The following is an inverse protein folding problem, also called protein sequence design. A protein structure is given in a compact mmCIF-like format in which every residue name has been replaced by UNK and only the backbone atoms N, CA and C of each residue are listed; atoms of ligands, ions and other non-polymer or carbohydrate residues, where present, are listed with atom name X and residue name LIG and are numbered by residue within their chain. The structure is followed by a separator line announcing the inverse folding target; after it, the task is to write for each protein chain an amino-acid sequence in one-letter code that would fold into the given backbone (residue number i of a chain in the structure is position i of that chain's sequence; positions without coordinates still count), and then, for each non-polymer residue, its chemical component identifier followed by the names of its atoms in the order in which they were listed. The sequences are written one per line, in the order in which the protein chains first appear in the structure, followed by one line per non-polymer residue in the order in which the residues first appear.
data_IF_403877590840
#
_entry.id   IF_403877590840
#
_cell.length_a   1.000
_cell.length_b   1.000
_cell.length_c   1.000
_cell.angle_alpha   90.00
_cell.angle_beta   90.00
_cell.angle_gamma   90.00
#
_symmetry.space_group_name_H-M   'P 1'
#
loop_
_entity.id
_entity.type
_entity.pdbx_description
1 polymer ?
#
# COMPACT_ATOMS: atom_id res chain seq x y z
N UNK A 1 11.95 7.69 -10.96
CA UNK A 1 11.83 6.91 -11.49
C UNK A 1 10.50 6.82 -11.79
N UNK A 2 9.66 6.31 -12.48
CA UNK A 2 7.77 6.03 -12.87
C UNK A 2 7.67 5.32 -11.76
N UNK A 3 6.84 5.29 -10.88
CA UNK A 3 5.64 4.42 -10.03
C UNK A 3 4.80 3.91 -11.28
N UNK A 4 4.36 2.65 -11.01
CA UNK A 4 3.32 2.25 -11.38
C UNK A 4 2.50 1.59 -10.85
N UNK A 5 2.49 1.47 -9.16
CA UNK A 5 1.66 1.03 -8.17
C UNK A 5 0.40 1.82 -7.52
N UNK A 6 -0.41 1.32 -7.33
CA UNK A 6 -1.63 2.07 -6.58
C UNK A 6 -2.07 1.21 -5.76
N UNK A 7 -2.46 1.66 -4.26
CA UNK A 7 -3.31 1.59 -3.17
C UNK A 7 -4.46 1.43 -3.70
N UNK A 8 -5.49 0.31 -3.07
CA UNK A 8 -6.72 0.39 -3.27
C UNK A 8 -7.24 0.02 -2.27
N UNK A 9 -8.22 1.07 -1.33
CA UNK A 9 -8.57 0.75 0.27
C UNK A 9 -10.48 0.58 0.06
N UNK A 10 -10.92 -0.13 0.88
CA UNK A 10 -12.47 -0.35 1.02
C UNK A 10 -12.87 -1.68 -0.03
N UNK A 11 -12.02 -2.42 -0.27
CA UNK A 11 -12.69 -3.39 -0.91
C UNK A 11 -13.52 -4.62 -0.70
N UNK A 12 -14.45 -5.34 -0.74
CA UNK A 12 -15.16 -6.49 -0.50
C UNK A 12 -14.12 -7.57 0.40
N UNK A 13 -14.77 -7.88 1.35
CA UNK A 13 -14.14 -9.17 1.88
C UNK A 13 -13.47 -10.66 1.65
N UNK A 14 -14.73 -10.27 0.28
CA UNK A 14 -14.37 -11.54 -0.57
C UNK A 14 -13.60 -11.36 -1.76
N UNK A 15 -13.08 -10.29 -1.31
CA UNK A 15 -11.89 -9.40 -2.71
C UNK A 15 -10.42 -11.14 -2.72
N UNK A 16 -10.18 -10.92 -3.87
CA UNK A 16 -9.10 -11.91 -4.23
C UNK A 16 -8.67 -11.75 -5.26
N UNK A 17 -6.62 -11.40 -5.38
CA UNK A 17 -5.96 -11.44 -6.69
C UNK A 17 -6.84 -11.38 -7.69
N UNK A 18 -7.74 -12.16 -8.17
CA UNK A 18 -8.59 -13.02 -9.53
C UNK A 18 -9.62 -11.67 -9.58
N UNK A 19 -9.67 -11.41 -8.39
CA UNK A 19 -11.11 -10.40 -8.85
C UNK A 19 -11.20 -8.75 -8.46
N UNK A 20 -9.90 -8.42 -8.18
CA UNK A 20 -10.03 -7.11 -7.46
C UNK A 20 -9.77 -5.86 -8.78
N UNK A 21 -9.64 -6.54 -9.90
CA UNK A 21 -9.91 -5.79 -10.76
C UNK A 21 -11.61 -5.29 -11.47
N UNK A 22 -12.32 -6.29 -11.05
CA UNK A 22 -13.66 -6.12 -11.02
C UNK A 22 -13.94 -4.81 -10.34
N UNK A 23 -13.72 -4.32 -9.14
CA UNK A 23 -14.29 -3.40 -8.73
C UNK A 23 -13.41 -2.34 -9.18
N UNK A 24 -12.41 -2.14 -10.26
CA UNK A 24 -11.20 -1.31 -10.67
C UNK A 24 -12.08 -0.49 -12.09
N UNK A 25 -12.13 0.48 -12.28
CA UNK A 25 -12.19 1.17 -13.80
C UNK A 25 -10.93 2.09 -14.49
N UNK A 26 -10.04 1.86 -15.23
CA UNK A 26 -9.07 2.76 -15.74
C UNK A 26 -9.74 3.22 -17.02
N UNK A 27 -9.00 4.50 -17.45
CA UNK A 27 -9.33 5.13 -18.98
C UNK A 27 -8.24 4.36 -19.84
N UNK A 28 -9.03 4.12 -20.78
CA UNK A 28 -8.20 3.11 -22.02
C UNK A 28 -7.05 3.66 -22.29
N UNK A 29 -6.61 4.80 -21.79
CA UNK A 29 -5.28 5.73 -22.28
C UNK A 29 -3.89 5.43 -22.95
N UNK A 30 -3.60 3.85 -22.60
CA UNK A 30 -2.59 3.21 -22.86
C UNK A 30 -2.71 1.51 -23.11
N UNK A 31 -2.35 0.94 -24.09
CA UNK A 31 -1.94 -0.78 -24.09
C UNK A 31 -0.89 -0.79 -22.79
N UNK A 32 -1.46 -0.67 -21.51
CA UNK A 32 -1.08 -0.72 -20.38
C UNK A 32 -1.55 -2.25 -19.58
N UNK A 33 -1.54 -3.40 -19.17
CA UNK A 33 -2.03 -4.51 -18.33
C UNK A 33 -2.36 -3.85 -16.70
N UNK A 34 -3.46 -3.77 -16.50
CA UNK A 34 -3.51 -3.51 -14.64
C UNK A 34 -3.35 -4.84 -14.05
N UNK A 35 -2.38 -5.27 -12.93
CA UNK A 35 -2.14 -6.05 -12.47
C UNK A 35 -1.97 -6.56 -10.83
N UNK A 36 -3.05 -6.96 -10.45
CA UNK A 36 -2.80 -7.40 -8.84
C UNK A 36 -1.63 -7.98 -8.34
N UNK A 37 -0.87 -7.08 -7.31
CA UNK A 37 0.04 -7.85 -6.45
C UNK A 37 -0.20 -8.21 -5.18
N UNK A 38 -1.06 -7.78 -4.49
CA UNK A 38 -1.28 -8.14 -3.41
C UNK A 38 -3.17 -7.94 -2.93
N UNK A 39 -3.35 -8.70 -1.78
CA UNK A 39 -4.62 -8.38 -1.24
C UNK A 39 -4.48 -8.78 0.38
N UNK A 40 -4.46 -7.90 1.72
CA UNK A 40 -4.79 -8.06 2.69
C UNK A 40 -5.96 -7.47 2.97
N UNK A 41 -6.50 -8.37 4.25
CA UNK A 41 -6.92 -7.34 5.66
C UNK A 41 -6.86 -6.29 5.37
N UNK A 42 -7.88 -5.06 5.36
CA UNK A 42 -7.19 -3.55 6.20
C UNK A 42 -7.33 -3.90 7.62
N UNK A 43 -6.47 -2.60 7.95
CA UNK A 43 -5.66 -2.89 9.50
C UNK A 43 -6.82 -1.39 9.99
N UNK A 44 -7.50 -0.33 9.35
CA UNK A 44 -8.62 0.00 10.62
C UNK A 44 -9.16 -0.79 11.45
N UNK A 45 -9.46 -0.01 12.26
CA UNK A 45 -10.41 -0.45 13.82
C UNK A 45 -11.72 -1.08 13.61
N UNK A 46 -12.02 -1.68 12.24
CA UNK A 46 -13.23 -2.54 12.34
C UNK A 46 -12.49 -3.98 11.55
N UNK A 47 -12.34 -5.05 12.59
CA UNK A 47 -12.28 -6.55 11.92
C UNK A 47 -12.51 -6.80 11.18
N UNK A 48 -11.58 -7.10 9.78
CA UNK A 48 -12.19 -8.32 8.69
C UNK A 48 -13.45 -8.14 7.71
N UNK A 49 -13.69 -6.76 7.82
CA UNK A 49 -14.78 -6.17 6.77
C UNK A 49 -14.27 -5.72 5.22
N UNK A 50 -13.41 -5.34 5.07
CA UNK A 50 -12.46 -4.69 4.23
C UNK A 50 -11.04 -5.21 3.94
N UNK A 51 -11.05 -5.07 2.51
CA UNK A 51 -9.45 -5.40 2.33
C UNK A 51 -9.17 -4.01 1.81
N UNK A 52 -7.79 -4.35 1.45
CA UNK A 52 -6.39 -3.16 0.75
C UNK A 52 -6.18 -4.69 -0.18
N UNK A 53 -5.63 -4.01 -1.55
CA UNK A 53 -5.02 -4.16 -2.68
C UNK A 53 -4.01 -3.59 -3.00
N UNK A 54 -2.75 -3.57 -3.45
CA UNK A 54 -1.66 -3.21 -4.48
C UNK A 54 -2.04 -3.73 -5.89
N UNK A 55 -2.07 -2.79 -6.74
CA UNK A 55 -2.34 -2.78 -7.89
C UNK A 55 -1.14 -2.15 -8.91
N UNK A 56 -0.64 -3.13 -9.91
CA UNK A 56 0.73 -1.83 -10.63
C UNK A 56 -0.35 -1.99 -12.43
N UNK A 57 0.34 -0.78 -12.84
CA UNK A 57 -0.05 -1.04 -14.62
C UNK A 57 1.39 -1.38 -15.11
N UNK A 58 1.14 -2.64 -15.71
CA UNK A 58 2.53 -3.08 -16.32
C UNK A 58 2.83 -2.60 -17.92
N UNK A 59 3.91 -1.54 -17.82
CA UNK A 59 3.84 -0.59 -19.23
C UNK A 59 4.48 -1.62 -20.21
N UNK A 60 4.11 -1.71 -21.49
CA UNK A 60 5.15 -1.98 -22.82
C UNK A 60 6.35 -1.76 -22.49
N UNK A 61 7.52 -2.50 -23.15
CA UNK A 61 8.36 -2.53 -23.09
C UNK A 61 9.04 -0.88 -24.00
N UNK A 62 10.11 -0.35 -23.46
CA UNK A 62 10.13 1.31 -24.40
C UNK A 62 9.29 1.87 -23.54
N UNK A 63 8.39 1.69 -22.85
CA UNK A 63 7.23 2.85 -21.84
C UNK A 63 8.80 4.34 -20.84
N UNK A 64 8.66 5.21 -22.09
CA UNK A 64 8.91 6.12 -21.11
C UNK A 64 8.01 6.67 -19.67
N UNK A 65 8.78 6.72 -18.65
CA UNK A 65 8.33 7.35 -17.80
C UNK A 65 7.84 8.41 -17.49
N UNK A 66 7.81 9.50 -18.32
CA UNK A 66 7.33 10.50 -18.33
C UNK A 66 5.74 10.62 -18.86
N UNK A 67 5.32 9.54 -19.63
CA UNK A 67 4.43 9.24 -20.18
C UNK A 67 3.16 8.79 -18.99
N UNK A 68 2.23 9.72 -18.86
CA UNK A 68 0.86 10.01 -17.47
C UNK A 68 0.64 8.36 -17.56
N UNK A 69 0.29 7.39 -16.23
CA UNK A 69 -0.32 6.63 -16.02
C UNK A 69 -1.66 6.60 -16.12
N UNK A 70 -2.63 5.62 -16.48
CA UNK A 70 -3.85 5.69 -16.73
C UNK A 70 -4.70 6.18 -15.53
N UNK A 71 -5.76 7.02 -15.47
CA UNK A 71 -6.22 7.13 -14.31
C UNK A 71 -7.31 5.73 -13.84
N UNK A 72 -7.30 5.40 -12.77
CA UNK A 72 -7.35 4.47 -11.77
C UNK A 72 -8.57 4.95 -10.85
N UNK A 73 -9.92 4.48 -10.60
CA UNK A 73 -11.01 5.07 -9.99
C UNK A 73 -11.55 3.79 -9.61
N UNK A 74 -12.00 3.61 -8.27
CA UNK A 74 -12.98 3.04 -7.55
C UNK A 74 -13.98 2.21 -8.96
N UNK A 75 -14.55 1.45 -9.07
CA UNK A 75 -16.12 1.00 -9.91
C UNK A 75 -17.33 0.75 -8.84
N UNK A 76 -18.06 1.78 -8.62
CA UNK A 76 -19.70 1.95 -8.47
C UNK A 76 -19.71 2.41 -6.79
N UNK A 77 -18.75 3.23 -6.83
CA UNK A 77 -19.68 4.47 -5.62
C UNK A 77 -18.38 4.72 -4.53
N UNK A 78 -18.39 5.52 -3.59
CA UNK A 78 -17.57 6.47 -2.57
C UNK A 78 -16.57 5.72 -1.93
N UNK A 79 -17.13 4.15 -1.88
CA UNK A 79 -16.12 3.30 -0.89
C UNK A 79 -15.18 2.49 -1.32
N UNK A 80 -14.70 2.58 -2.50
CA UNK A 80 -13.11 2.47 -3.55
C UNK A 80 -12.34 3.23 -3.31
N UNK A 81 -11.57 3.39 -2.61
CA UNK A 81 -10.56 4.72 -2.88
C UNK A 81 -8.91 3.84 -3.58
N UNK A 82 -8.75 4.82 -4.67
CA UNK A 82 -7.60 4.64 -5.34
C UNK A 82 -6.76 5.73 -5.11
N UNK A 83 -5.49 5.32 -4.54
CA UNK A 83 -4.23 6.40 -3.80
C UNK A 83 -2.84 5.59 -4.59
N UNK A 84 -2.16 6.92 -5.11
CA UNK A 84 -0.73 6.45 -5.50
C UNK A 84 0.55 7.01 -4.27
N UNK A 85 -0.57 7.89 -2.90
CA UNK A 85 0.77 8.74 -2.06
C UNK A 85 0.75 7.40 -1.04
N UNK A 86 0.14 6.03 -0.63
CA UNK A 86 0.24 5.47 -0.13
C UNK A 86 0.62 6.34 1.59
N UNK A 87 -0.80 6.86 1.87
CA UNK A 87 -0.58 7.62 3.14
C UNK A 87 -1.43 6.38 4.58
N UNK A 88 -0.72 6.65 5.82
CA UNK A 88 -0.83 5.35 6.83
C UNK A 88 -0.88 4.01 6.57
N UNK A 89 -0.97 2.76 7.01
CA UNK A 89 -0.99 1.69 6.66
C UNK A 89 -1.39 1.24 5.67
N UNK A 90 -0.36 0.31 4.84
CA UNK A 90 -0.35 -0.31 3.79
C UNK A 90 -0.33 -2.04 4.04
N UNK A 91 -1.03 -3.07 4.34
CA UNK A 91 -0.53 -3.91 4.41
C UNK A 91 -0.27 -4.87 2.79
N UNK A 92 1.15 -5.10 2.76
CA UNK A 92 1.74 -5.54 1.27
C UNK A 92 1.51 -7.11 1.51
N UNK A 93 1.24 -8.13 1.86
CA UNK A 93 0.85 -9.41 2.09
C UNK A 93 -0.38 -9.97 3.56
N UNK A 94 -1.04 -11.25 2.94
CA UNK A 94 -1.75 -11.69 3.84
C UNK A 94 -0.86 -12.66 4.49
N UNK A 95 -0.23 -12.67 5.57
CA UNK A 95 0.64 -13.68 6.16
C UNK A 95 -0.03 -15.13 6.48
N UNK A 96 0.98 -16.01 6.45
CA UNK A 96 0.42 -17.50 6.90
C UNK A 96 0.32 -17.70 8.24
N UNK A 97 -0.69 -18.40 8.87
CA UNK A 97 -1.02 -18.51 9.82
C UNK A 97 -0.49 -19.96 10.55
N UNK A 98 0.44 -19.69 11.58
CA UNK A 98 0.00 -18.17 12.76
C UNK A 98 1.08 -17.46 12.10
N UNK A 99 0.54 -15.87 12.65
CA UNK A 99 1.36 -14.77 12.17
C UNK A 99 2.42 -14.83 13.39
N UNK A 100 3.72 -14.76 12.61
CA UNK A 100 4.42 -14.79 13.64
C UNK A 100 5.35 -13.37 13.94
N UNK A 101 5.11 -12.44 13.51
CA UNK A 101 6.01 -11.26 13.99
C UNK A 101 5.18 -10.08 12.77
N UNK A 102 5.09 -8.72 13.54
CA UNK A 102 4.65 -7.77 12.26
C UNK A 102 6.08 -7.08 12.04
N UNK A 103 6.22 -6.72 10.76
CA UNK A 103 7.34 -5.99 9.64
C UNK A 103 6.62 -4.23 9.65
N UNK A 104 7.24 -3.19 10.52
CA UNK A 104 6.54 -2.34 9.45
C UNK A 104 7.80 -1.44 8.90
N UNK A 105 7.91 -1.08 7.77
CA UNK A 105 8.67 -0.18 6.95
C UNK A 105 7.96 1.40 6.95
N UNK A 106 8.59 1.75 7.76
CA UNK A 106 8.64 3.36 7.64
C UNK A 106 9.42 4.50 6.70
N UNK A 107 8.70 5.24 5.99
CA UNK A 107 9.72 5.87 4.71
C UNK A 107 10.05 7.07 5.48
N UNK A 108 11.11 7.34 4.87
CA UNK A 108 11.97 8.60 5.37
C UNK A 108 11.44 10.15 4.64
N UNK A 109 11.34 11.35 4.83
CA UNK A 109 11.14 12.63 4.69
C UNK A 109 11.08 12.72 3.14
N UNK A 110 10.10 13.72 2.91
CA UNK A 110 9.49 13.40 1.25
C UNK A 110 9.94 12.25 0.23
N UNK A 111 9.77 10.89 1.12
CA UNK A 111 9.59 9.60 0.54
C UNK A 111 8.06 9.55 0.36
N UNK A 112 8.40 8.75 -0.51
CA UNK A 112 6.78 7.66 -0.80
C UNK A 112 6.75 6.75 -0.41
N UNK A 113 5.50 6.10 0.47
CA UNK A 113 5.61 4.53 1.13
C UNK A 113 6.06 3.37 0.06
N UNK A 114 5.29 3.71 -0.80
CA UNK A 114 5.19 2.32 -2.25
C UNK A 114 7.10 2.68 -2.73
N UNK A 115 7.33 3.76 -3.16
CA UNK A 115 8.28 3.77 -3.92
C UNK A 115 9.46 3.77 -3.84
N UNK A 116 9.73 4.51 -2.22
CA UNK A 116 11.00 4.25 -1.49
C UNK A 116 11.47 2.43 -1.35
N UNK A 117 10.32 1.88 -1.44
CA UNK A 117 11.22 -0.03 -1.35
C UNK A 117 11.01 -0.38 -3.03
N UNK A 118 10.83 0.14 -3.38
CA UNK A 118 10.66 0.00 -5.47
C UNK A 118 12.27 0.34 -5.69
N UNK A 119 13.00 -1.31 -6.51
CA UNK A 119 13.64 -1.67 -6.70
C UNK A 119 13.80 -1.39 -8.67
N UNK A 120 12.54 -1.30 -9.18
CA UNK A 120 11.68 -1.33 -10.35
C UNK A 120 10.69 -0.73 -10.15
N UNK A 121 10.19 -0.29 -12.03
CA UNK A 121 8.74 0.11 -11.81
C UNK A 121 7.56 -0.55 -11.39
N UNK A 122 7.53 -2.13 -11.17
CA UNK A 122 6.81 -2.85 -10.37
C UNK A 122 7.22 -3.73 -10.16
N UNK A 123 8.19 -3.56 -8.99
CA UNK A 123 9.00 -4.05 -8.44
C UNK A 123 9.49 -3.76 -7.08
N UNK A 124 8.48 -4.29 -6.14
CA UNK A 124 8.96 -3.50 -4.54
C UNK A 124 8.84 -4.51 -3.80
N UNK A 125 10.14 -4.79 -3.24
CA UNK A 125 10.91 -5.50 -2.68
C UNK A 125 10.52 -5.85 -1.62
N UNK A 126 9.66 -5.13 -0.37
CA UNK A 126 8.67 -5.58 0.85
C UNK A 126 8.10 -6.57 0.52
N UNK A 127 7.25 -6.02 -0.44
CA UNK A 127 5.82 -7.03 -1.03
C UNK A 127 6.12 -8.57 -1.72
N UNK A 128 7.52 -8.24 -3.09
CA UNK A 128 7.76 -8.75 -4.03
C UNK A 128 8.96 -9.67 -3.27
N UNK A 129 9.67 -9.56 -2.36
CA UNK A 129 10.50 -10.70 -2.23
C UNK A 129 10.62 -10.58 -0.79
N UNK A 130 10.76 -9.93 0.14
CA UNK A 130 10.10 -9.66 1.67
C UNK A 130 9.18 -10.46 1.88
N UNK A 131 7.66 -10.71 1.52
CA UNK A 131 6.99 -10.84 1.90
C UNK A 131 7.00 -13.15 1.44
N UNK A 132 7.37 -12.89 0.21
CA UNK A 132 8.14 -14.31 0.01
C UNK A 132 8.65 -15.03 0.47
N UNK A 133 9.33 -14.36 0.94
CA UNK A 133 10.96 -15.33 1.83
C UNK A 133 10.37 -15.15 3.14
N UNK A 134 9.41 -14.52 3.72
CA UNK A 134 8.86 -14.47 5.61
C UNK A 134 7.21 -15.28 5.05
N UNK A 135 6.70 -16.04 4.62
CA UNK A 135 5.88 -16.02 4.30
C UNK A 135 4.66 -16.00 6.13
N UNK A 136 5.47 -15.87 6.93
CA UNK A 136 4.34 -15.78 8.47
C UNK A 136 5.09 -14.58 9.07
N UNK A 137 5.26 -13.83 7.97
CA UNK A 137 5.39 -12.27 8.67
C UNK A 137 4.61 -11.03 8.20
N UNK A 138 3.61 -10.58 8.49
CA UNK A 138 2.85 -9.58 8.11
C UNK A 138 3.51 -8.13 7.73
N UNK A 139 3.53 -8.17 6.31
CA UNK A 139 4.62 -7.05 5.86
C UNK A 139 3.56 -5.72 5.62
N UNK A 140 4.24 -4.42 6.26
CA UNK A 140 3.46 -3.18 6.14
C UNK A 140 4.46 -2.27 5.94
N UNK A 141 3.34 -1.16 5.06
CA UNK A 141 4.65 0.21 4.71
C UNK A 141 3.70 1.49 5.05
N UNK A 142 4.62 2.36 5.91
CA UNK A 142 3.87 3.40 6.20
C UNK A 142 4.41 4.63 5.47
N UNK A 143 3.56 5.31 4.94
CA UNK A 143 3.65 6.38 4.26
C UNK A 143 3.28 7.74 5.35
N UNK A 144 3.69 8.60 5.44
CA UNK A 144 3.35 9.96 6.11
C UNK A 144 3.24 11.05 4.61
N UNK A 145 2.49 11.98 4.87
CA UNK A 145 3.15 13.54 4.17
C UNK A 145 3.88 14.36 4.61
N UNK A 146 4.85 14.35 4.14
CA UNK A 146 6.18 15.05 4.15
C UNK A 146 6.95 16.06 3.38
N UNK A 147 6.26 16.44 2.90
CA UNK A 147 6.65 17.46 1.28
C UNK A 147 7.13 18.75 2.06
N UNK A 148 8.81 19.09 1.70
CA UNK A 148 9.35 20.46 2.16
C UNK A 148 8.85 21.08 1.41
N UNK A 149 8.89 21.41 0.57
CA UNK A 149 8.52 22.82 -0.82
C UNK A 149 7.02 23.45 -0.45
N UNK A 150 7.19 24.22 -0.37
CA UNK A 150 5.69 25.34 -0.01
C UNK A 150 4.82 24.25 1.08
N UNK A 151 4.92 23.28 2.04
CA UNK A 151 4.37 23.46 2.98
C UNK A 151 3.67 24.71 4.06
N UNK A 152 2.89 25.42 4.53
CA UNK A 152 2.59 26.34 5.09
C UNK A 152 2.81 25.25 6.57
N UNK A 153 2.50 24.14 6.95
CA UNK A 153 2.34 22.99 7.65
C UNK A 153 4.29 22.47 8.06
N UNK A 154 4.91 23.30 9.09
CA UNK A 154 6.01 22.60 9.55
C UNK A 154 5.33 21.62 10.73
N UNK A 155 4.60 20.55 10.35
CA UNK A 155 4.86 19.49 10.94
C UNK A 155 5.80 18.70 11.56
N UNK A 156 5.59 19.77 12.34
CA UNK A 156 6.61 18.67 13.28
C UNK A 156 6.69 17.49 13.58
N UNK A 157 8.43 17.14 13.45
CA UNK A 157 8.21 15.43 13.31
C UNK A 157 7.49 14.80 14.79
N UNK A 158 6.93 15.44 15.88
CA UNK A 158 6.52 15.19 16.73
C UNK A 158 5.27 14.81 16.04
N UNK A 159 4.19 15.41 15.58
CA UNK A 159 3.15 15.13 15.05
C UNK A 159 3.04 13.99 13.74
N UNK A 160 4.17 13.31 13.26
CA UNK A 160 4.00 11.95 12.48
C UNK A 160 4.36 11.32 13.99
N UNK A 161 5.44 11.43 14.82
CA UNK A 161 5.50 10.50 15.39
C UNK A 161 4.15 10.30 16.49
N UNK A 162 3.55 11.19 16.64
CA UNK A 162 2.21 10.81 17.65
C UNK A 162 1.23 10.18 16.41
N UNK A 163 0.94 10.43 15.24
CA UNK A 163 0.08 9.92 14.61
C UNK A 163 0.58 7.97 14.23
N UNK A 164 1.89 8.31 13.61
CA UNK A 164 2.48 7.10 13.84
C UNK A 164 2.10 5.93 15.11
N UNK A 165 2.28 6.78 16.17
CA UNK A 165 2.25 5.96 17.50
C UNK A 165 0.45 5.23 17.71
N UNK A 166 -0.10 6.36 17.44
CA UNK A 166 -1.45 6.61 17.83
C UNK A 166 -2.30 5.39 16.75
N UNK A 167 -1.78 4.62 15.25
CA UNK A 167 -1.92 3.67 14.36
C UNK A 167 -1.62 2.85 15.05
N UNK A 168 -0.65 2.46 15.14
CA UNK A 168 0.37 1.73 15.92
C UNK A 168 0.11 0.70 17.17
N UNK A 169 -0.77 2.12 18.00
CA UNK A 169 -1.57 1.15 19.00
C UNK A 169 -3.19 0.36 19.00
N UNK A 170 -3.49 0.59 17.60
CA UNK A 170 -4.66 0.84 16.91
C UNK A 170 -4.51 -0.97 16.33
N UNK A 171 -3.55 -1.02 15.47
CA UNK A 171 -2.81 -2.45 15.11
C UNK A 171 -2.57 -3.16 16.18
N UNK A 172 -2.19 -2.89 17.67
CA UNK A 172 -1.63 -4.27 18.40
C UNK A 172 -2.93 -3.77 19.73
N UNK A 173 -4.19 -3.61 19.31
CA UNK A 173 -5.62 -3.71 19.68
C UNK A 173 -6.08 -4.85 19.40
N UNK A 174 -5.60 -4.90 18.07
CA UNK A 174 -6.13 -6.07 17.18
C UNK A 174 -5.67 -7.23 16.48
N UNK A 175 -4.06 -7.10 16.95
CA UNK A 175 -3.03 -8.33 16.95
C UNK A 175 -2.76 -8.82 17.60
N UNK A 176 -3.18 -10.36 17.23
CA UNK A 176 -2.86 -11.45 18.39
C UNK A 176 -0.80 -11.51 18.76
N UNK A 177 -0.63 -11.03 17.95
CA UNK A 177 1.12 -11.24 17.91
C UNK A 177 2.10 -10.50 18.64
N UNK A 178 2.85 -11.08 19.52
CA UNK A 178 3.70 -10.12 20.59
C UNK A 178 5.00 -9.34 19.97
N UNK A 179 5.45 -9.24 18.53
CA UNK A 179 6.66 -8.94 18.32
C UNK A 179 6.56 -7.92 16.75
N UNK A 180 6.81 -7.13 16.90
CA UNK A 180 6.64 -6.09 16.00
C UNK A 180 8.11 -5.45 15.65
N UNK A 181 8.63 -5.35 14.56
CA UNK A 181 9.85 -4.35 13.95
C UNK A 181 9.29 -3.01 12.97
N UNK A 182 10.37 -2.30 13.88
CA UNK A 182 9.98 -1.29 12.82
C UNK A 182 11.67 -0.47 12.43
N UNK A 183 11.58 -0.40 10.48
CA UNK A 183 12.81 -0.15 10.29
C UNK A 183 12.36 1.27 9.38
#
# INVERSE_FOLDING_TARGET
MGRTGYRVEGLPHDTTLKNVNNHLQSDPAVDMRLVARSVAPLIDGQPNELKVATVDFIPPPGWNPSVPLPVLKGRGGDRVVVDQTFYGFTPLNEPQEPVALDIIAVTGLAGNAFGSWASEPTHMWLRDKLAVDFPNARVLSYGFDSHLKGSHSEAVISVFSSRFRSDVEEIRRHASVSQVFIF
#
